data_IF_781814446010
#
_entry.id   IF_781814446010
#
_cell.length_a   1.000
_cell.length_b   1.000
_cell.length_c   1.000
_cell.angle_alpha   90.00
_cell.angle_beta   90.00
_cell.angle_gamma   90.00
#
_symmetry.space_group_name_H-M   'P 1'
#
loop_
_entity.id
_entity.type
_entity.pdbx_description
1 polymer ?
#
# COMPACT_ATOMS: atom_id res chain seq x y z
N UNK A 1 8.31 -21.15 -11.93
CA UNK A 1 7.71 -20.57 -12.26
C UNK A 1 7.78 -20.00 -11.50
N UNK A 2 7.92 -19.43 -11.18
CA UNK A 2 7.62 -18.77 -10.60
C UNK A 2 7.05 -17.98 -10.57
N UNK A 3 6.80 -18.57 -10.78
CA UNK A 3 6.04 -18.11 -10.62
C UNK A 3 5.28 -17.46 -10.22
N UNK A 4 5.31 -17.61 -9.60
CA UNK A 4 4.50 -16.59 -8.64
C UNK A 4 4.47 -15.85 -9.06
N UNK A 5 4.91 -15.40 -9.52
CA UNK A 5 4.79 -13.81 -9.56
C UNK A 5 3.37 -13.56 -9.78
N UNK A 6 2.82 -13.83 -11.09
CA UNK A 6 1.64 -13.88 -11.07
C UNK A 6 0.71 -13.26 -10.15
N UNK A 7 0.72 -13.45 -9.77
CA UNK A 7 -0.48 -13.41 -8.90
C UNK A 7 -0.98 -12.37 -8.57
N UNK A 8 -0.91 -11.03 -8.43
CA UNK A 8 -1.49 -10.41 -8.27
C UNK A 8 -1.84 -9.59 -9.70
N UNK A 9 -2.73 -10.22 -10.87
CA UNK A 9 -2.30 -9.48 -11.89
C UNK A 9 -2.38 -8.24 -12.06
N UNK A 10 -2.05 -7.27 -12.37
CA UNK A 10 -3.37 -6.04 -12.64
C UNK A 10 -2.42 -5.04 -11.25
N UNK A 11 -2.09 -5.55 -10.34
CA UNK A 11 -1.82 -4.73 -9.20
C UNK A 11 -0.14 -4.79 -9.32
N UNK A 12 0.24 -3.77 -9.32
CA UNK A 12 1.45 -2.93 -9.11
C UNK A 12 2.34 -1.94 -8.24
N UNK A 13 3.75 -2.28 -7.68
CA UNK A 13 3.78 -1.60 -6.79
C UNK A 13 4.56 -0.26 -7.72
N UNK A 14 4.46 0.63 -7.70
CA UNK A 14 5.00 2.01 -8.42
C UNK A 14 5.95 2.56 -7.36
N UNK A 15 7.00 2.88 -7.81
CA UNK A 15 7.80 3.67 -7.20
C UNK A 15 8.30 4.88 -7.37
N UNK A 16 7.86 5.61 -6.39
CA UNK A 16 7.88 7.22 -6.49
C UNK A 16 8.41 8.13 -5.71
N UNK A 17 8.52 8.58 -5.39
CA UNK A 17 9.53 9.29 -4.25
C UNK A 17 10.99 9.11 -4.39
N UNK A 18 12.15 8.48 -5.01
CA UNK A 18 12.82 8.37 -4.66
C UNK A 18 13.55 9.04 -4.54
N UNK A 19 13.60 9.83 -4.57
CA UNK A 19 14.99 11.08 -4.72
C UNK A 19 15.08 11.37 -3.33
N UNK A 20 14.56 11.62 -2.72
CA UNK A 20 14.90 11.89 -1.31
C UNK A 20 16.51 11.50 -1.05
N UNK A 21 16.65 10.96 -1.16
CA UNK A 21 17.92 10.83 -0.43
C UNK A 21 18.09 10.84 0.26
N UNK A 22 18.00 11.40 0.89
CA UNK A 22 18.49 11.87 2.31
C UNK A 22 18.18 10.86 3.55
N UNK A 23 19.09 10.45 3.67
CA UNK A 23 19.65 9.84 5.03
C UNK A 23 18.54 10.33 5.77
N UNK A 24 17.74 10.80 5.82
CA UNK A 24 17.12 11.02 6.76
C UNK A 24 17.61 10.55 7.83
N UNK A 25 17.77 9.93 8.06
CA UNK A 25 17.88 9.61 8.96
C UNK A 25 17.69 9.70 10.07
N UNK A 26 18.28 10.52 11.16
CA UNK A 26 17.68 10.76 11.77
C UNK A 26 16.51 10.98 12.25
N UNK A 27 16.93 10.92 12.36
CA UNK A 27 15.53 11.74 13.69
C UNK A 27 14.99 10.47 13.97
N UNK A 28 15.30 9.39 14.55
CA UNK A 28 14.50 8.64 14.77
C UNK A 28 14.63 9.17 16.09
N UNK A 29 15.20 9.69 16.14
CA UNK A 29 15.31 10.04 17.73
C UNK A 29 14.36 9.65 18.92
N UNK A 30 13.00 9.24 18.53
CA UNK A 30 12.30 8.78 19.65
C UNK A 30 12.93 7.30 19.55
N UNK A 31 13.72 6.49 18.57
CA UNK A 31 13.80 5.81 18.65
C UNK A 31 12.94 4.30 18.81
N UNK A 32 11.79 5.01 18.53
CA UNK A 32 10.98 4.31 18.05
C UNK A 32 10.78 3.17 16.89
N UNK A 33 11.55 4.37 15.79
CA UNK A 33 10.85 4.06 14.39
C UNK A 33 12.11 2.93 14.01
N UNK A 34 11.24 2.32 13.63
CA UNK A 34 12.14 1.23 12.83
C UNK A 34 12.60 2.06 11.44
N UNK A 35 14.00 2.09 11.17
CA UNK A 35 14.50 2.38 9.87
C UNK A 35 14.61 1.27 8.53
N UNK A 36 14.12 1.51 7.85
CA UNK A 36 13.92 0.49 6.92
C UNK A 36 13.81 0.85 5.48
N UNK A 37 15.06 0.71 4.90
CA UNK A 37 15.47 1.67 2.94
C UNK A 37 14.22 1.19 2.31
N UNK A 38 14.21 2.58 1.53
CA UNK A 38 12.97 2.55 1.01
C UNK A 38 12.96 1.78 0.00
N UNK A 39 13.64 0.90 -0.70
CA UNK A 39 13.42 -0.26 -1.57
C UNK A 39 13.32 -1.54 -0.57
N UNK A 40 13.94 -1.77 0.90
CA UNK A 40 13.28 -2.34 1.00
C UNK A 40 11.92 -2.45 1.70
N UNK A 41 11.67 -1.30 2.06
CA UNK A 41 9.87 -1.25 2.35
C UNK A 41 9.12 -1.58 0.86
N UNK A 42 9.73 -1.25 0.05
CA UNK A 42 8.71 -1.70 -1.22
C UNK A 42 8.97 -2.98 -1.29
N UNK A 43 9.39 -3.88 -1.20
CA UNK A 43 9.91 -5.01 -1.05
C UNK A 43 9.07 -5.48 -0.40
N UNK A 44 8.73 -4.89 0.96
CA UNK A 44 7.98 -5.42 1.99
C UNK A 44 6.39 -5.06 1.99
N UNK A 45 6.30 -3.84 1.11
CA UNK A 45 4.95 -3.63 0.22
C UNK A 45 4.50 -5.11 -0.57
N UNK A 46 5.31 -5.27 -1.48
CA UNK A 46 5.47 -6.90 -2.72
C UNK A 46 4.79 -7.99 -1.95
N UNK A 47 5.37 -8.00 -0.90
CA UNK A 47 5.44 -9.20 0.15
C UNK A 47 3.71 -9.17 0.61
N UNK A 48 3.32 -8.12 1.15
CA UNK A 48 2.16 -7.80 1.68
C UNK A 48 1.20 -8.16 1.03
N UNK A 49 1.59 -7.87 -0.19
CA UNK A 49 0.24 -7.39 -1.68
C UNK A 49 0.64 -9.17 -1.67
N UNK A 50 1.55 -10.12 -1.76
CA UNK A 50 1.17 -11.47 -2.07
C UNK A 50 0.42 -12.25 -1.20
N UNK A 51 0.42 -11.47 0.23
CA UNK A 51 -0.35 -12.28 0.88
C UNK A 51 -1.58 -11.86 1.18
N UNK A 52 -2.70 -11.12 0.50
CA UNK A 52 -3.94 -10.43 0.63
C UNK A 52 -4.52 -11.62 0.23
N UNK A 53 -5.54 -11.90 1.15
CA UNK A 53 -7.08 -12.81 0.71
C UNK A 53 -7.18 -12.31 -0.69
N UNK A 54 -7.55 -13.57 -1.72
CA UNK A 54 -7.55 -13.85 -3.01
C UNK A 54 -8.59 -13.24 -3.52
N UNK A 55 -10.13 -12.99 -2.59
CA UNK A 55 -10.81 -12.22 -3.17
C UNK A 55 -10.65 -10.65 -3.27
N UNK A 56 -10.06 -10.11 -1.84
CA UNK A 56 -9.46 -8.93 -1.67
C UNK A 56 -8.59 -8.64 -3.63
N UNK A 57 -7.82 -9.64 -3.49
CA UNK A 57 -6.83 -9.29 -4.39
C UNK A 57 -7.57 -9.11 -5.99
N UNK A 58 -8.73 -10.31 -6.66
CA UNK A 58 -9.63 -10.14 -7.43
C UNK A 58 -10.13 -7.80 -7.17
N UNK A 59 -10.50 -7.57 -6.19
CA UNK A 59 -10.80 -5.93 -6.27
C UNK A 59 -9.73 -5.36 -6.56
N UNK A 60 -8.57 -5.67 -6.21
CA UNK A 60 -7.72 -4.84 -6.61
C UNK A 60 -6.89 -4.99 -7.81
N UNK A 61 -7.66 -5.61 -9.31
CA UNK A 61 -6.98 -5.93 -9.93
C UNK A 61 -6.83 -4.82 -11.00
N UNK A 62 -7.40 -3.56 -10.71
CA UNK A 62 -7.09 -2.51 -11.13
C UNK A 62 -7.02 -1.18 -10.41
N UNK A 63 -6.44 -1.79 -9.05
CA UNK A 63 -5.54 -0.80 -8.53
C UNK A 63 -4.12 -0.49 -8.47
N UNK A 64 -3.42 0.20 -8.11
CA UNK A 64 -2.24 0.94 -8.63
C UNK A 64 -1.94 1.25 -7.02
N UNK A 65 -0.67 0.63 -6.72
CA UNK A 65 0.07 0.51 -5.20
C UNK A 65 0.70 1.62 -5.47
N UNK A 66 1.25 3.14 -4.42
CA UNK A 66 2.57 3.55 -4.90
C UNK A 66 2.64 3.68 -3.23
N UNK A 67 4.11 3.89 -3.27
CA UNK A 67 4.79 4.22 -1.98
C UNK A 67 5.10 5.66 -1.86
N UNK A 68 4.77 6.53 -1.01
CA UNK A 68 5.15 7.51 -0.33
C UNK A 68 6.10 7.32 0.65
N UNK A 69 7.61 7.71 0.45
CA UNK A 69 9.12 7.54 1.07
C UNK A 69 8.83 8.79 2.21
N UNK A 70 8.15 9.89 1.91
CA UNK A 70 8.63 11.14 2.81
C UNK A 70 7.42 11.27 3.98
N UNK A 71 7.19 12.32 3.98
CA UNK A 71 6.15 12.52 5.54
C UNK A 71 5.05 12.48 4.16
N UNK A 72 3.81 11.97 5.12
CA UNK A 72 2.82 12.12 4.10
C UNK A 72 1.91 12.93 5.25
N UNK A 73 0.64 12.83 5.36
CA UNK A 73 -0.53 13.35 5.90
C UNK A 73 -0.62 12.78 7.15
N UNK A 74 -1.01 13.55 8.19
CA UNK A 74 -0.96 13.53 9.69
C UNK A 74 -1.89 11.98 9.83
N UNK A 75 -1.74 11.38 10.32
CA UNK A 75 -2.44 10.01 10.93
C UNK A 75 -2.95 9.00 9.71
N UNK A 76 -2.67 9.12 8.65
CA UNK A 76 -2.75 8.42 7.61
C UNK A 76 -1.41 7.38 7.23
N UNK A 77 -1.98 6.25 7.61
CA UNK A 77 -1.00 4.73 7.11
C UNK A 77 -0.98 4.86 5.81
N UNK A 78 -2.34 4.78 5.49
CA UNK A 78 -2.56 4.43 3.08
C UNK A 78 -3.47 5.16 3.60
N UNK A 79 -3.89 5.75 1.92
CA UNK A 79 -4.92 6.10 1.43
C UNK A 79 -5.70 5.83 -0.10
N UNK A 80 -6.78 5.47 -0.08
CA UNK A 80 -6.96 5.11 -1.51
C UNK A 80 -8.15 6.50 -2.04
N UNK A 81 -7.46 6.36 -3.58
CA UNK A 81 -7.86 7.19 -4.26
C UNK A 81 -8.54 6.72 -5.84
N UNK A 82 -10.09 6.96 -5.78
CA UNK A 82 -10.29 6.04 -7.08
C UNK A 82 -10.14 7.26 -7.93
N UNK A 83 -10.39 7.38 -9.28
CA UNK A 83 -10.14 7.90 -10.39
C UNK A 83 -11.79 8.18 -10.74
N UNK A 84 -12.08 9.77 -10.30
CA UNK A 84 -13.53 9.85 -10.71
C UNK A 84 -13.89 9.96 -12.07
N UNK A 85 -15.16 9.38 -12.19
CA UNK A 85 -15.88 9.15 -14.07
C UNK A 85 -15.66 9.90 -14.61
N UNK A 86 -15.50 11.35 -14.12
CA UNK A 86 -15.48 12.64 -14.95
C UNK A 86 -14.34 12.85 -15.44
N UNK A 87 -13.42 12.05 -15.45
CA UNK A 87 -12.13 11.87 -15.61
C UNK A 87 -11.99 11.13 -16.77
N UNK A 88 -12.54 10.10 -16.98
CA UNK A 88 -12.69 9.06 -17.75
C UNK A 88 -13.18 9.40 -19.18
N UNK A 89 -12.55 9.66 -20.33
CA UNK A 89 -13.05 10.36 -21.33
C UNK A 89 -13.22 9.43 -22.40
N UNK A 90 -13.60 9.89 -23.25
CA UNK A 90 -14.18 8.98 -24.66
C UNK A 90 -12.86 9.19 -25.18
N UNK A 91 -12.13 9.63 -25.11
CA UNK A 91 -10.82 9.64 -25.85
C UNK A 91 -9.74 9.03 -24.95
N UNK A 92 -9.85 8.63 -23.81
CA UNK A 92 -8.75 7.87 -23.26
C UNK A 92 -9.42 5.89 -23.69
N UNK A 93 -8.48 5.65 -24.67
CA UNK A 93 -8.79 4.27 -24.67
C UNK A 93 -8.71 3.04 -23.38
N UNK A 94 -8.09 3.58 -22.60
CA UNK A 94 -7.66 2.37 -21.50
C UNK A 94 -8.75 3.18 -20.25
N UNK A 95 -8.09 2.06 -19.32
CA UNK A 95 -9.06 3.07 -17.79
C UNK A 95 -7.90 2.85 -16.95
N UNK A 96 -7.89 4.24 -16.29
CA UNK A 96 -7.56 4.84 -15.54
C UNK A 96 -7.37 4.13 -13.69
N UNK A 97 -6.68 3.32 -13.47
CA UNK A 97 -6.57 2.49 -12.25
C UNK A 97 -6.59 3.81 -11.13
N UNK A 98 -7.36 2.98 -9.86
CA UNK A 98 -7.77 3.87 -8.77
C UNK A 98 -6.37 3.70 -8.25
N UNK A 99 -5.90 4.46 -6.96
CA UNK A 99 -4.95 4.30 -6.80
C UNK A 99 -4.61 4.02 -4.97
N UNK A 100 -4.15 3.34 -4.25
CA UNK A 100 -3.97 3.42 -2.92
C UNK A 100 -2.40 3.71 -2.71
N UNK A 101 -2.29 4.77 -2.00
CA UNK A 101 -0.74 5.10 -1.19
C UNK A 101 -0.35 4.56 -0.09
N UNK A 102 0.78 4.15 0.13
CA UNK A 102 1.27 3.58 1.48
C UNK A 102 2.20 5.04 2.00
N UNK A 103 2.27 5.05 3.13
CA UNK A 103 2.87 5.80 3.77
C UNK A 103 4.17 5.27 4.82
N UNK A 104 5.58 5.12 4.04
CA UNK A 104 6.12 4.36 4.90
C UNK A 104 6.72 4.80 6.09
N UNK A 105 6.62 6.14 6.35
CA UNK A 105 6.93 6.80 7.48
C UNK A 105 6.23 6.63 8.67
N UNK A 106 4.97 6.49 7.89
CA UNK A 106 3.59 6.72 9.15
C UNK A 106 3.90 5.12 9.16
N UNK A 107 3.81 4.18 8.80
CA UNK A 107 3.85 2.43 8.84
C UNK A 107 4.95 2.35 9.98
N UNK A 108 6.31 2.79 9.36
CA UNK A 108 7.48 2.52 10.28
C UNK A 108 7.57 2.82 11.71
N UNK A 109 6.95 3.92 11.71
CA UNK A 109 6.82 4.84 13.41
C UNK A 109 5.93 3.69 14.30
N UNK A 110 5.25 2.78 13.50
CA UNK A 110 4.36 2.11 14.39
C UNK A 110 4.57 1.05 14.57
N UNK A 111 5.50 0.45 13.98
CA UNK A 111 6.43 -1.27 13.85
C UNK A 111 7.84 -0.89 14.64
N UNK A 112 7.75 -2.07 15.11
CA UNK A 112 9.64 -2.16 15.73
C UNK A 112 10.34 -3.17 14.91
N UNK A 113 9.63 -4.00 14.64
CA UNK A 113 10.70 -5.16 13.42
C UNK A 113 9.92 -5.06 12.20
N UNK A 114 10.62 -5.53 11.20
CA UNK A 114 10.44 -5.54 9.43
C UNK A 114 8.93 -6.43 9.29
N UNK A 115 9.11 -7.93 9.71
CA UNK A 115 7.71 -8.64 10.02
C UNK A 115 6.32 -7.60 10.61
N UNK A 116 6.59 -6.94 11.67
CA UNK A 116 5.40 -6.09 11.58
C UNK A 116 5.12 -5.34 10.62
N UNK A 117 6.13 -4.48 10.29
CA UNK A 117 5.89 -3.57 8.89
C UNK A 117 5.24 -4.08 7.77
N UNK A 118 5.58 -5.65 7.36
CA UNK A 118 4.55 -6.43 6.52
C UNK A 118 3.56 -6.29 6.58
N UNK A 119 3.01 -7.34 7.83
CA UNK A 119 2.11 -7.07 8.12
C UNK A 119 0.51 -5.81 8.69
N UNK A 120 1.54 -4.60 9.03
CA UNK A 120 0.42 -3.51 9.14
C UNK A 120 0.80 -3.00 7.48
N UNK A 121 1.71 -2.98 6.36
CA UNK A 121 1.15 -2.66 5.67
C UNK A 121 -0.10 -3.46 4.98
N UNK A 122 -0.02 -4.87 5.16
CA UNK A 122 -1.14 -6.03 4.56
C UNK A 122 -2.71 -5.41 5.22
N UNK A 123 -2.68 -4.89 6.64
CA UNK A 123 -3.97 -4.69 7.19
C UNK A 123 -4.13 -3.61 6.98
N UNK A 124 -3.28 -2.33 6.09
CA UNK A 124 -3.50 -1.12 5.99
C UNK A 124 -4.12 -1.40 4.67
N UNK A 125 -3.53 -1.59 3.64
CA UNK A 125 -4.46 -2.01 2.60
C UNK A 125 -5.84 -2.88 2.44
N UNK A 126 -5.77 -3.50 3.30
CA UNK A 126 -7.28 -4.77 3.76
C UNK A 126 -8.23 -3.65 3.72
N UNK A 127 -7.82 -2.80 4.96
CA UNK A 127 -9.08 -1.75 5.16
C UNK A 127 -9.05 -0.72 4.12
N UNK A 128 -8.30 0.24 3.39
CA UNK A 128 -8.63 1.08 2.60
C UNK A 128 -9.41 0.87 1.28
N UNK A 129 -8.98 -0.67 0.90
CA UNK A 129 -9.63 -0.91 -0.26
C UNK A 129 -10.84 -1.43 -0.08
N UNK A 130 -11.13 -1.91 1.69
CA UNK A 130 -12.45 -2.79 1.96
C UNK A 130 -13.22 -1.58 2.45
N UNK A 131 -12.69 -0.62 2.48
CA UNK A 131 -13.94 0.42 2.73
C UNK A 131 -14.35 1.32 1.70
N UNK A 132 -13.55 1.02 1.09
CA UNK A 132 -13.60 2.01 -0.38
C UNK A 132 -15.06 1.09 -1.00
N UNK A 133 -14.88 -0.58 -0.89
CA UNK A 133 -15.94 -1.10 -1.95
C UNK A 133 -17.13 -1.19 -0.79
N UNK A 134 -16.98 -0.24 0.04
CA UNK A 134 -18.27 -0.85 1.09
C UNK A 134 -18.68 -1.90 2.17
N UNK A 135 -16.87 -2.67 2.43
CA UNK A 135 -17.09 -3.52 3.18
C UNK A 135 -16.43 -2.91 4.64
N UNK A 136 -17.51 -3.25 5.57
CA UNK A 136 -17.16 -2.29 6.90
C UNK A 136 -15.92 -2.98 8.01
N UNK A 137 -15.88 -2.99 9.32
CA UNK A 137 -14.90 -4.10 9.63
C UNK A 137 -15.56 -4.64 10.29
N UNK A 138 -17.21 -4.83 10.40
CA UNK A 138 -17.48 -6.28 11.28
C UNK A 138 -17.50 -7.06 10.27
N UNK A 139 -18.30 -6.36 8.31
CA UNK A 139 -17.78 -7.87 7.67
C UNK A 139 -16.50 -8.21 7.32
N UNK A 140 -15.22 -7.25 7.73
CA UNK A 140 -13.86 -7.87 7.46
C UNK A 140 -14.05 -9.36 8.54
N UNK A 141 -14.35 -8.77 9.56
CA UNK A 141 -13.78 -9.71 10.49
C UNK A 141 -15.01 -11.06 10.34
N UNK A 142 -16.21 -10.81 9.69
CA UNK A 142 -16.45 -12.37 8.88
C UNK A 142 -15.65 -12.47 8.56
N UNK A 143 -15.21 -12.11 7.13
CA UNK A 143 -14.47 -12.89 6.36
C UNK A 143 -13.33 -13.38 6.12
N UNK A 144 -12.47 -12.85 7.62
CA UNK A 144 -11.51 -13.46 8.39
C UNK A 144 -10.34 -12.53 7.64
N UNK A 145 -10.37 -11.43 6.79
CA UNK A 145 -9.48 -10.25 6.70
C UNK A 145 -8.73 -9.85 7.42
#
# INVERSE_FOLDING_TARGET
MPAGGGSLSGTQVIRRGRGGSGPAAGFADNGVVIAVDPERFEDMVAAALDGLPEDLGRLMRNVAVTVEHGPGPRGLLGLYQGVPLTSRTSQYAGVLPDRITIYQRAICAICDTEPQVVEQVRRTVIHEVAHHFGIDDDRLAELGW
#
